data_IF_274599454344
#
_entry.id   IF_274599454344
#
_cell.length_a   1.000
_cell.length_b   1.000
_cell.length_c   1.000
_cell.angle_alpha   90.00
_cell.angle_beta   90.00
_cell.angle_gamma   90.00
#
_symmetry.space_group_name_H-M   'P 1'
#
loop_
_entity.id
_entity.type
_entity.pdbx_description
1 polymer ?
#
# COMPACT_ATOMS: atom_id res chain seq x y z
N UNK A 1 -8.30 -0.88 9.56
CA UNK A 1 -7.23 -0.94 9.69
C UNK A 1 -7.08 0.60 10.04
N UNK A 2 -7.74 1.55 10.05
CA UNK A 2 -7.36 3.05 10.67
C UNK A 2 -7.75 3.14 12.11
N UNK A 3 -9.02 2.03 12.15
CA UNK A 3 -9.35 1.98 13.86
C UNK A 3 -9.07 1.32 15.06
N UNK A 4 -8.35 0.11 13.99
CA UNK A 4 -7.14 -1.10 14.40
C UNK A 4 -5.89 -1.45 14.75
N UNK A 5 -5.72 -0.18 13.49
CA UNK A 5 -3.75 -0.48 13.43
C UNK A 5 -3.39 1.31 13.40
N UNK A 6 -4.70 2.24 13.92
CA UNK A 6 -4.33 3.74 13.79
C UNK A 6 -2.53 4.04 14.60
N UNK A 7 -1.98 3.42 15.34
CA UNK A 7 -0.98 3.51 16.17
C UNK A 7 0.19 3.54 14.89
N UNK A 8 0.21 2.62 13.65
CA UNK A 8 1.17 2.02 12.81
C UNK A 8 1.29 3.83 12.05
N UNK A 9 0.78 4.75 11.80
CA UNK A 9 0.62 5.81 11.35
C UNK A 9 1.18 6.67 12.14
N UNK A 10 1.22 6.55 13.35
CA UNK A 10 1.74 7.86 14.34
C UNK A 10 3.29 8.25 13.86
N UNK A 11 3.16 9.73 13.81
CA UNK A 11 4.46 10.24 13.75
C UNK A 11 4.75 10.72 11.93
N UNK A 12 3.96 9.73 11.26
CA UNK A 12 4.74 10.22 10.00
C UNK A 12 3.99 11.69 9.56
N UNK A 13 4.78 11.89 8.44
CA UNK A 13 4.18 13.49 8.18
C UNK A 13 4.01 13.15 6.51
N UNK A 14 4.50 12.16 5.90
CA UNK A 14 4.00 11.63 4.61
C UNK A 14 3.91 10.11 4.47
N UNK A 15 2.76 9.46 3.55
CA UNK A 15 2.98 8.95 2.91
C UNK A 15 2.47 8.26 1.89
N UNK A 16 2.93 7.40 0.85
CA UNK A 16 2.81 6.57 -0.26
C UNK A 16 2.03 5.53 -0.31
N UNK A 17 1.07 5.22 -1.30
CA UNK A 17 0.20 4.34 -1.12
C UNK A 17 0.92 3.67 -2.87
N UNK A 18 1.51 2.44 -3.04
CA UNK A 18 2.16 2.10 -3.87
C UNK A 18 1.57 0.95 -4.75
N UNK A 19 0.74 1.11 -5.97
CA UNK A 19 -0.32 0.81 -6.30
C UNK A 19 -1.16 0.74 -5.77
N UNK A 20 -1.78 1.62 -5.16
CA UNK A 20 -2.86 2.21 -4.68
C UNK A 20 -4.28 2.52 -5.60
N UNK A 21 -4.20 2.42 -7.11
CA UNK A 21 -5.12 2.70 -7.92
C UNK A 21 -6.37 3.94 -7.83
N UNK A 22 -7.30 3.87 -7.40
CA UNK A 22 -7.84 4.61 -7.27
C UNK A 22 -7.91 5.45 -5.91
N UNK A 23 -7.47 5.37 -5.38
CA UNK A 23 -6.85 5.70 -3.52
C UNK A 23 -7.77 5.54 -2.76
N UNK A 24 -8.45 4.61 -2.67
CA UNK A 24 -9.83 4.51 -2.15
C UNK A 24 -8.98 4.32 -0.77
N UNK A 25 -7.62 3.32 -0.43
CA UNK A 25 -6.71 3.68 0.84
C UNK A 25 -6.42 5.01 1.58
N UNK A 26 -5.41 5.18 0.31
CA UNK A 26 -5.04 6.65 0.67
C UNK A 26 -6.37 7.67 1.05
N UNK A 27 -7.15 7.96 0.49
CA UNK A 27 -8.42 8.40 0.74
C UNK A 27 -8.45 8.94 2.64
N UNK A 28 -8.94 7.13 2.76
CA UNK A 28 -9.32 7.23 4.12
C UNK A 28 -8.55 7.71 5.27
N UNK A 29 -7.02 7.06 4.66
CA UNK A 29 -5.95 7.56 5.62
C UNK A 29 -5.75 8.98 5.49
N UNK A 30 -5.58 9.90 4.71
CA UNK A 30 -5.66 11.34 4.84
C UNK A 30 -6.97 12.02 5.35
N UNK A 31 -8.14 11.35 5.40
CA UNK A 31 -9.38 11.75 5.85
C UNK A 31 -9.46 11.94 7.49
N UNK A 32 -8.55 10.45 7.70
CA UNK A 32 -8.30 10.17 9.13
C UNK A 32 -7.42 11.01 9.72
N UNK A 33 -6.45 10.97 9.22
CA UNK A 33 -5.21 11.50 9.44
C UNK A 33 -4.77 12.86 9.16
N UNK A 34 -5.15 14.18 8.68
CA UNK A 34 -5.07 14.99 8.54
C UNK A 34 -3.62 16.19 8.13
N UNK A 35 -2.98 15.20 8.82
CA UNK A 35 -1.49 15.96 8.78
C UNK A 35 -0.48 14.90 8.37
N UNK A 36 -1.31 13.78 7.59
CA UNK A 36 -0.20 13.13 6.68
C UNK A 36 -0.65 13.37 5.21
N UNK A 37 0.56 13.69 4.68
CA UNK A 37 0.11 14.30 3.39
C UNK A 37 0.74 12.73 2.48
N UNK A 38 -0.62 12.65 2.07
CA UNK A 38 -0.96 10.85 0.92
C UNK A 38 -0.62 11.14 0.00
N UNK A 39 0.28 10.15 -1.25
CA UNK A 39 0.54 10.00 -2.02
C UNK A 39 -0.23 8.64 -2.93
N UNK A 40 -0.92 8.53 -3.60
CA UNK A 40 -1.01 7.70 -4.22
C UNK A 40 -0.63 7.45 -5.56
N UNK A 41 0.21 6.37 -5.59
CA UNK A 41 1.00 6.20 -6.51
C UNK A 41 0.95 4.64 -7.83
N UNK A 42 0.64 4.98 -8.54
CA UNK A 42 0.33 3.92 -9.72
C UNK A 42 0.74 4.18 -11.42
N UNK A 43 0.88 3.38 -12.33
CA UNK A 43 0.53 3.64 -13.22
C UNK A 43 -0.02 4.65 -14.29
N UNK A 44 0.78 5.28 -15.27
CA UNK A 44 0.13 6.72 -15.39
C UNK A 44 -1.50 6.66 -16.35
N UNK A 45 -1.44 6.00 -16.39
CA UNK A 45 -2.90 5.72 -17.54
C UNK A 45 -4.07 5.40 -16.30
N UNK A 46 -3.43 4.58 -14.86
CA UNK A 46 -4.56 4.48 -13.69
C UNK A 46 -4.96 5.37 -13.22
N UNK A 47 -3.67 6.98 -12.79
CA UNK A 47 -4.12 7.79 -12.17
C UNK A 47 -4.52 9.17 -13.31
N UNK A 48 -4.12 9.19 -14.42
CA UNK A 48 -4.43 10.00 -15.32
C UNK A 48 -5.42 11.26 -15.53
N UNK A 49 -6.75 10.49 -14.49
CA UNK A 49 -7.95 11.20 -14.72
C UNK A 49 -8.21 11.60 -13.13
N UNK A 50 -7.67 11.15 -12.49
CA UNK A 50 -7.67 11.52 -10.82
C UNK A 50 -7.06 12.86 -10.62
N UNK A 51 -8.36 13.50 -9.63
CA UNK A 51 -7.54 14.42 -9.12
C UNK A 51 -7.55 14.21 -7.53
N UNK A 52 -6.57 14.95 -6.93
CA UNK A 52 -6.10 14.73 -5.85
C UNK A 52 -6.92 16.35 -4.76
N UNK A 53 -7.13 15.83 -3.23
CA UNK A 53 -7.81 16.81 -2.58
C UNK A 53 -6.86 17.53 -1.37
N UNK A 54 -7.09 18.75 -1.19
CA UNK A 54 -6.45 18.88 0.16
C UNK A 54 -4.99 18.25 0.42
N UNK A 55 -4.78 17.42 1.29
CA UNK A 55 -3.22 16.49 1.76
C UNK A 55 -3.24 14.99 1.05
N UNK A 56 -3.92 14.97 0.09
CA UNK A 56 -4.22 13.54 -1.22
C UNK A 56 -3.62 14.41 -2.50
N UNK A 57 -2.79 13.93 -2.77
CA UNK A 57 -2.26 14.08 -4.42
C UNK A 57 -1.90 12.48 -5.36
N UNK A 58 -2.46 12.36 -6.39
CA UNK A 58 -1.75 11.03 -7.47
C UNK A 58 -0.47 11.66 -8.36
N UNK A 59 0.19 10.23 -8.64
CA UNK A 59 1.22 10.23 -9.08
C UNK A 59 1.39 9.02 -9.71
N UNK A 60 1.83 9.27 -11.37
CA UNK A 60 1.96 8.18 -12.24
C UNK A 60 3.60 8.02 -12.75
N UNK A 61 3.73 6.27 -12.18
CA UNK A 61 4.93 6.27 -12.40
C UNK A 61 5.22 4.66 -12.19
N UNK A 62 6.00 3.81 -12.85
CA UNK A 62 6.36 2.57 -12.14
C UNK A 62 7.43 2.01 -11.00
N UNK A 63 6.61 0.90 -10.15
CA UNK A 63 7.13 0.84 -8.95
C UNK A 63 8.65 0.29 -9.25
N UNK A 64 8.79 -0.37 -10.47
CA UNK A 64 10.30 -1.14 -10.32
C UNK A 64 10.98 -0.43 -11.09
N UNK A 65 10.85 0.81 -11.28
CA UNK A 65 11.86 1.69 -11.64
C UNK A 65 12.22 2.87 -10.14
N UNK A 66 10.91 3.70 -9.63
CA UNK A 66 11.30 4.55 -8.45
C UNK A 66 10.08 4.50 -7.94
N UNK A 67 10.61 4.91 -6.69
CA UNK A 67 9.15 5.13 -5.57
C UNK A 67 9.19 6.53 -5.02
N UNK A 68 8.14 7.20 -4.88
CA UNK A 68 7.77 8.86 -4.83
C UNK A 68 8.52 8.59 -3.23
N UNK A 69 9.61 9.51 -2.81
CA UNK A 69 9.78 9.80 -1.22
C UNK A 69 8.75 9.91 -0.27
N UNK A 70 8.41 9.65 0.98
CA UNK A 70 7.96 9.71 2.13
C UNK A 70 8.53 8.92 3.33
N UNK A 71 7.71 9.07 3.99
CA UNK A 71 8.16 8.68 5.29
C UNK A 71 7.80 7.49 5.46
N UNK A 72 6.47 6.53 4.76
CA UNK A 72 6.56 5.34 5.00
C UNK A 72 5.89 4.48 3.40
N UNK A 73 5.89 4.25 3.10
CA UNK A 73 5.23 3.32 1.65
C UNK A 73 3.76 2.34 2.64
N UNK A 74 3.36 2.03 1.97
CA UNK A 74 1.66 1.28 1.94
C UNK A 74 1.86 0.52 0.79
N UNK A 75 1.90 -1.35 1.02
CA UNK A 75 1.81 -1.58 -0.20
C UNK A 75 0.43 -2.93 0.04
N UNK A 76 -1.11 -2.46 -0.13
CA UNK A 76 -1.91 -3.61 0.03
C UNK A 76 -2.33 -3.73 -1.23
N UNK A 77 -2.30 -5.10 -0.81
CA UNK A 77 -2.41 -6.55 -1.89
C UNK A 77 -1.59 -5.96 -3.35
N UNK A 78 -0.46 -5.67 -3.01
CA UNK A 78 0.47 -5.63 -3.99
C UNK A 78 1.60 -7.09 -4.16
N UNK A 79 1.76 -7.32 -3.08
CA UNK A 79 3.41 -8.48 -3.37
C UNK A 79 2.98 -9.85 -3.58
N UNK A 80 1.77 -9.93 -3.43
CA UNK A 80 0.91 -11.71 -3.64
C UNK A 80 1.01 -11.63 -5.37
N UNK A 81 0.97 -10.49 -5.73
CA UNK A 81 0.46 -10.62 -7.29
C UNK A 81 2.10 -11.08 -8.21
N UNK A 82 3.12 -10.95 -7.48
CA UNK A 82 4.72 -11.01 -8.12
C UNK A 82 5.55 -12.07 -7.49
N UNK A 83 6.12 -12.73 -8.32
CA UNK A 83 7.61 -13.33 -8.11
C UNK A 83 8.30 -12.92 -7.18
N UNK A 84 9.14 -13.81 -6.27
CA UNK A 84 10.03 -13.37 -5.15
C UNK A 84 11.17 -12.46 -6.01
N UNK A 85 11.43 -12.53 -7.09
CA UNK A 85 13.08 -11.79 -7.65
C UNK A 85 11.89 -10.30 -7.75
N UNK A 86 10.68 -10.11 -8.32
CA UNK A 86 9.87 -8.82 -8.55
C UNK A 86 9.67 -8.35 -7.35
N UNK A 87 9.01 -9.06 -6.49
CA UNK A 87 9.00 -8.51 -4.89
C UNK A 87 10.73 -8.01 -4.18
N UNK A 88 11.45 -8.73 -4.23
CA UNK A 88 12.59 -7.82 -3.84
C UNK A 88 13.02 -6.76 -4.95
N UNK A 89 12.71 -6.51 -5.75
CA UNK A 89 12.71 -5.06 -6.49
C UNK A 89 12.09 -4.11 -6.51
N UNK A 90 10.77 -4.40 -6.13
CA UNK A 90 9.86 -3.47 -5.26
C UNK A 90 10.23 -3.17 -4.35
N UNK A 91 10.81 -4.08 -3.30
CA UNK A 91 10.95 -3.53 -2.02
C UNK A 91 12.22 -2.89 -2.14
N UNK A 92 13.22 -3.72 -2.86
CA UNK A 92 14.53 -2.34 -2.87
C UNK A 92 14.20 -0.72 -3.37
N UNK A 93 13.03 -0.85 -4.36
CA UNK A 93 12.91 0.42 -4.64
C UNK A 93 11.88 1.26 -3.60
N UNK A 94 11.30 0.47 -3.01
CA UNK A 94 10.49 1.15 -1.35
C UNK A 94 11.60 1.82 -1.02
N UNK A 95 12.85 1.03 -0.25
CA UNK A 95 13.84 1.05 0.50
C UNK A 95 14.61 2.75 0.15
N UNK A 96 14.72 2.75 -0.98
CA UNK A 96 15.47 3.95 -1.84
C UNK A 96 14.70 4.78 -1.58
N UNK A 97 13.36 5.35 -1.30
CA UNK A 97 12.05 6.24 -0.92
C UNK A 97 12.05 6.60 0.46
N UNK A 98 12.39 5.78 1.16
CA UNK A 98 11.55 6.07 2.47
C UNK A 98 12.36 6.49 3.67
N UNK A 99 12.34 7.20 3.91
CA UNK A 99 12.76 7.40 5.73
C UNK A 99 12.43 6.64 6.62
N UNK A 100 11.40 5.68 7.19
CA UNK A 100 10.93 5.03 8.52
C UNK A 100 10.38 3.56 8.16
N UNK A 101 10.18 2.76 7.05
CA UNK A 101 9.28 2.22 7.16
C UNK A 101 8.39 2.02 6.21
N UNK A 102 7.95 0.46 5.83
CA UNK A 102 7.06 -0.16 5.05
C UNK A 102 6.02 -0.87 5.37
N UNK A 103 4.70 -0.51 5.30
CA UNK A 103 3.73 -1.06 5.57
C UNK A 103 2.86 -2.32 4.61
N UNK A 104 3.02 -3.77 5.06
CA UNK A 104 2.43 -4.28 4.33
C UNK A 104 1.01 -4.89 4.36
N UNK A 105 0.19 -5.26 3.54
CA UNK A 105 -1.33 -5.64 4.04
C UNK A 105 -1.48 -6.68 3.08
N UNK A 106 -1.00 -7.55 3.38
CA UNK A 106 -0.90 -8.91 2.46
C UNK A 106 -1.67 -10.15 3.34
N UNK A 107 -2.24 -11.26 2.62
CA UNK A 107 -2.08 -12.69 3.82
C UNK A 107 -1.17 -13.25 3.41
N UNK A 108 -1.45 -14.00 4.92
CA UNK A 108 -0.09 -14.51 5.60
C UNK A 108 -0.87 -16.02 5.92
N UNK A 109 -0.80 -17.17 5.02
CA UNK A 109 -1.01 -18.35 4.70
C UNK A 109 -0.91 -18.95 6.07
N UNK A 110 0.17 -19.06 6.94
CA UNK A 110 0.54 -19.85 8.27
C UNK A 110 0.65 -18.89 9.47
N UNK A 111 -0.75 -19.07 9.88
CA UNK A 111 -1.28 -18.27 11.41
C UNK A 111 -1.68 -19.30 12.32
N UNK A 112 -0.83 -18.64 13.66
CA UNK A 112 -0.80 -20.10 14.35
C UNK A 112 -2.49 -19.84 14.95
N UNK A 113 -3.30 -18.92 14.37
CA UNK A 113 -4.89 -18.51 15.47
C UNK A 113 -5.41 -18.88 13.87
N UNK A 114 -6.19 -20.21 13.53
CA UNK A 114 -7.17 -20.15 12.37
C UNK A 114 -8.70 -20.35 12.93
N UNK A 115 -9.00 -19.21 12.60
CA UNK A 115 -10.74 -18.94 12.61
C UNK A 115 -11.21 -19.11 11.27
N UNK A 116 -12.54 -19.46 11.27
CA UNK A 116 -13.47 -20.08 9.93
C UNK A 116 -13.25 -18.61 8.77
N UNK A 117 -13.16 -17.51 9.54
CA UNK A 117 -13.63 -16.32 8.57
C UNK A 117 -11.72 -16.29 8.14
N UNK A 118 -10.54 -16.69 8.78
CA UNK A 118 -9.45 -17.00 8.09
C UNK A 118 -9.58 -17.74 7.10
N UNK A 119 -9.76 -18.87 7.35
CA UNK A 119 -9.94 -20.08 6.11
C UNK A 119 -10.50 -19.89 5.22
N UNK A 120 -11.69 -18.98 4.70
CA UNK A 120 -12.49 -18.87 4.35
C UNK A 120 -11.87 -17.85 2.82
N UNK A 121 -11.02 -16.94 3.72
CA UNK A 121 -10.50 -15.50 3.16
C UNK A 121 -9.56 -16.41 1.95
N UNK A 122 -8.81 -17.72 2.91
CA UNK A 122 -7.73 -18.22 2.26
C UNK A 122 -7.88 -19.15 1.25
N UNK A 123 -8.99 -19.44 1.22
CA UNK A 123 -9.62 -20.29 -0.20
C UNK A 123 -10.07 -18.93 -0.58
N UNK A 124 -10.81 -18.03 -0.61
CA UNK A 124 -10.94 -17.19 -1.87
C UNK A 124 -9.63 -16.28 -2.48
N UNK A 125 -9.03 -16.48 -1.48
CA UNK A 125 -7.36 -16.01 -2.73
C UNK A 125 -6.87 -16.61 -2.85
N UNK A 126 -6.65 -18.28 -2.69
CA UNK A 126 -5.95 -19.57 -3.41
C UNK A 126 -6.91 -19.39 -4.85
N UNK A 127 -8.75 -19.47 -5.15
CA UNK A 127 -9.15 -19.23 -6.17
C UNK A 127 -9.05 -18.22 -7.37
N UNK A 128 -8.22 -16.92 -6.39
CA UNK A 128 -7.55 -15.50 -7.37
C UNK A 128 -6.49 -15.79 -8.00
N UNK A 129 -5.81 -15.94 -6.58
CA UNK A 129 -3.97 -16.30 -7.43
C UNK A 129 -3.74 -17.61 -8.00
N UNK A 130 -4.71 -18.82 -8.10
CA UNK A 130 -4.41 -19.80 -9.15
C UNK A 130 -4.59 -19.47 -10.69
#
# INVERSE_FOLDING_TARGET
VIERCSGVFKGLESLVDVGGGTGIMAKAIAKSFPHIDCTVFDLPHVVANLKGCENLKYVGGDMFESVPPADAVLLKWILHDWNDEQCVKILKKCKEGIKRKVIVIDMVVESEEEDFESTETKLLVDMVVM
#
